data_IF_019633366107
#
_entry.id   IF_019633366107
#
_cell.length_a   1.000
_cell.length_b   1.000
_cell.length_c   1.000
_cell.angle_alpha   90.00
_cell.angle_beta   90.00
_cell.angle_gamma   90.00
#
_symmetry.space_group_name_H-M   'P 1'
#
loop_
_entity.id
_entity.type
_entity.pdbx_description
1 polymer ?
#
# COMPACT_ATOMS: atom_id res chain seq x y z
N UNK A 1 1.97 3.74 -25.43
CA UNK A 1 3.46 4.87 -24.83
C UNK A 1 3.54 4.38 -23.31
N UNK A 2 4.49 4.08 -22.64
CA UNK A 2 4.75 4.33 -21.23
C UNK A 2 4.68 5.28 -20.28
N UNK A 3 4.26 5.09 -19.49
CA UNK A 3 4.13 6.40 -18.56
C UNK A 3 5.31 6.53 -17.78
N UNK A 4 5.25 7.89 -17.77
CA UNK A 4 6.20 9.01 -17.03
C UNK A 4 6.45 9.39 -15.43
N UNK A 5 7.02 9.31 -14.93
CA UNK A 5 6.99 9.93 -13.68
C UNK A 5 8.21 10.24 -12.84
N UNK A 6 8.05 11.74 -12.57
CA UNK A 6 8.73 12.93 -12.09
C UNK A 6 9.41 12.40 -10.59
N UNK A 7 10.26 11.97 -10.64
CA UNK A 7 11.35 11.73 -9.69
C UNK A 7 12.44 13.22 -9.08
N UNK A 8 11.26 13.82 -7.63
CA UNK A 8 12.49 14.97 -7.41
C UNK A 8 12.95 14.78 -6.86
N UNK A 9 13.72 13.76 -6.41
CA UNK A 9 14.86 13.42 -5.76
C UNK A 9 16.42 13.26 -6.27
N UNK A 10 17.65 14.06 -5.93
CA UNK A 10 18.41 14.41 -6.60
C UNK A 10 19.60 13.23 -6.19
N UNK A 11 20.27 12.57 -6.95
CA UNK A 11 21.38 11.72 -6.97
C UNK A 11 22.57 12.45 -6.33
N UNK A 12 23.09 11.69 -5.43
CA UNK A 12 22.82 10.21 -4.85
C UNK A 12 21.52 10.05 -4.51
N UNK A 13 20.78 9.13 -3.80
CA UNK A 13 19.99 9.17 -2.67
C UNK A 13 20.82 8.20 -1.87
N UNK A 14 20.25 9.32 -0.59
CA UNK A 14 20.67 8.75 0.70
C UNK A 14 19.43 8.06 1.37
N UNK A 15 20.14 6.96 2.83
CA UNK A 15 18.80 6.37 3.08
C UNK A 15 17.81 7.02 4.13
N UNK A 16 18.19 8.08 4.14
CA UNK A 16 17.15 8.78 5.20
C UNK A 16 16.29 9.47 4.21
N UNK A 17 16.65 9.64 2.32
CA UNK A 17 15.15 9.82 1.60
C UNK A 17 14.81 9.14 1.17
N UNK A 18 15.11 7.80 0.73
CA UNK A 18 14.13 6.50 0.49
C UNK A 18 13.43 5.87 1.82
N UNK A 19 13.58 6.41 2.94
CA UNK A 19 12.93 6.16 3.94
C UNK A 19 11.33 6.74 3.65
N UNK A 20 11.50 8.12 2.94
CA UNK A 20 10.59 9.02 3.06
C UNK A 20 8.96 8.31 2.70
N UNK A 21 8.44 9.27 2.86
CA UNK A 21 6.44 8.88 2.93
C UNK A 21 6.63 9.13 1.13
N UNK A 22 7.40 9.79 0.44
CA UNK A 22 7.13 10.28 -1.15
C UNK A 22 7.89 9.42 -1.94
N UNK A 23 8.81 9.08 -1.62
CA UNK A 23 9.37 7.64 -2.10
C UNK A 23 8.83 6.63 -2.41
N UNK A 24 8.22 6.54 -1.36
CA UNK A 24 7.19 4.56 -0.80
C UNK A 24 5.90 4.81 -1.71
N UNK A 25 5.42 6.46 -1.63
CA UNK A 25 4.02 6.59 -2.47
C UNK A 25 4.60 6.52 -4.49
N UNK A 26 5.45 7.31 -4.23
CA UNK A 26 5.85 7.25 -5.62
C UNK A 26 5.94 5.75 -6.48
N UNK A 27 7.19 4.29 -5.28
CA UNK A 27 7.09 3.57 -6.31
C UNK A 27 5.54 2.64 -5.64
N UNK A 28 5.08 3.13 -5.08
CA UNK A 28 3.76 2.24 -4.61
C UNK A 28 2.73 2.60 -6.29
N UNK A 29 2.84 3.59 -6.40
CA UNK A 29 2.11 3.64 -7.81
C UNK A 29 2.82 3.60 -9.29
N UNK A 30 4.03 3.30 -8.77
CA UNK A 30 4.94 2.57 -10.12
C UNK A 30 4.62 1.19 -10.62
N UNK A 31 4.34 0.43 -8.94
CA UNK A 31 3.93 -1.04 -8.54
C UNK A 31 2.51 -0.86 -9.29
N UNK A 32 1.47 -0.30 -9.09
CA UNK A 32 0.03 -0.56 -9.25
C UNK A 32 -0.41 -0.33 -10.92
N UNK A 33 0.54 0.67 -11.21
CA UNK A 33 0.48 0.81 -12.54
C UNK A 33 1.10 -0.23 -14.21
N UNK A 34 2.02 -0.93 -13.54
CA UNK A 34 2.99 -1.98 -14.13
C UNK A 34 2.49 -3.29 -13.58
N UNK A 35 2.16 -3.82 -12.40
CA UNK A 35 1.50 -4.64 -11.84
C UNK A 35 0.12 -5.35 -11.93
N UNK A 36 -0.79 -4.12 -11.34
CA UNK A 36 -1.52 -3.80 -11.35
C UNK A 36 -2.20 -4.12 -9.96
N UNK A 37 -3.53 -4.22 -9.15
CA UNK A 37 -4.43 -4.35 -8.03
C UNK A 37 -3.66 -5.87 -7.67
N UNK A 38 -3.48 -6.33 -7.17
CA UNK A 38 -3.84 -7.79 -6.37
C UNK A 38 -5.27 -8.22 -6.02
N UNK A 39 -6.03 -8.67 -6.55
CA UNK A 39 -7.44 -9.09 -5.64
C UNK A 39 -7.37 -9.95 -4.73
N UNK A 40 -7.43 -9.22 -3.24
CA UNK A 40 -7.48 -9.78 -2.07
C UNK A 40 -8.91 -10.84 -2.54
N UNK A 41 -8.47 -11.96 -2.23
CA UNK A 41 -9.63 -12.83 -2.22
C UNK A 41 -10.37 -12.48 -0.69
N UNK A 42 -11.47 -12.04 -1.35
CA UNK A 42 -12.69 -11.69 -0.38
C UNK A 42 -12.54 -12.74 0.95
N UNK A 43 -12.15 -11.56 2.38
CA UNK A 43 -11.88 -12.75 3.43
C UNK A 43 -13.80 -12.94 3.70
N UNK A 44 -13.92 -14.43 4.12
CA UNK A 44 -14.90 -14.54 4.57
C UNK A 44 -15.42 -13.35 5.73
N UNK A 45 -16.60 -13.17 5.11
CA UNK A 45 -17.27 -12.30 6.25
C UNK A 45 -17.30 -13.10 7.76
N UNK A 46 -16.54 -12.86 8.65
CA UNK A 46 -16.49 -13.47 10.11
C UNK A 46 -17.90 -12.83 10.55
N UNK A 47 -19.08 -13.87 10.85
CA UNK A 47 -20.39 -12.88 11.95
C UNK A 47 -19.62 -12.48 12.98
N UNK A 48 -19.81 -11.14 13.63
CA UNK A 48 -19.34 -10.55 14.90
C UNK A 48 -19.88 -11.28 15.49
N UNK A 49 -18.98 -11.89 16.70
CA UNK A 49 -19.50 -12.58 17.66
C UNK A 49 -20.17 -12.18 18.83
N UNK A 50 -21.71 -12.40 18.66
CA UNK A 50 -22.37 -11.84 19.36
C UNK A 50 -21.46 -12.19 20.97
N UNK A 51 -21.21 -11.08 21.41
CA UNK A 51 -21.18 -11.31 23.62
C UNK A 51 -22.16 -11.90 23.85
N UNK A 52 -22.24 -13.23 24.21
CA UNK A 52 -23.54 -13.62 25.33
C UNK A 52 -23.12 -13.21 26.51
N UNK A 53 -23.41 -11.61 26.75
CA UNK A 53 -23.84 -11.32 28.14
C UNK A 53 -24.66 -12.89 28.78
N UNK A 54 -23.60 -13.68 29.55
CA UNK A 54 -24.35 -14.88 30.48
C UNK A 54 -24.60 -13.57 31.74
N UNK A 55 -26.10 -13.28 32.46
CA UNK A 55 -25.95 -12.53 33.53
C UNK A 55 -26.07 -13.97 34.68
N UNK A 56 -25.78 -13.27 35.72
CA UNK A 56 -25.35 -14.23 36.74
C UNK A 56 -26.64 -15.19 37.58
#
# INVERSE_FOLDING_TARGET
>A
VAKEYRVPFARPRSLEIMATKEVFDLTNRIKMDIVGERTRPKAPERPSAEIVRIRP
#
